data_IF_439961190721
#
_entry.id   IF_439961190721
#
_cell.length_a   1.000
_cell.length_b   1.000
_cell.length_c   1.000
_cell.angle_alpha   90.00
_cell.angle_beta   90.00
_cell.angle_gamma   90.00
#
_symmetry.space_group_name_H-M   'P 1'
#
loop_
_entity.id
_entity.type
_entity.pdbx_description
1 polymer ?
#
# COMPACT_ATOMS: atom_id res chain seq x y z
N UNK A 1 34.66 9.60 15.55
CA UNK A 1 35.75 9.03 16.34
C UNK A 1 35.42 7.16 15.91
N UNK A 2 34.77 6.77 15.14
CA UNK A 2 35.22 5.52 14.70
C UNK A 2 35.88 5.70 13.08
N UNK A 3 36.46 6.72 12.30
CA UNK A 3 37.29 6.88 11.41
C UNK A 3 38.50 6.72 11.82
N UNK A 4 39.34 6.80 13.30
CA UNK A 4 40.71 6.93 12.96
C UNK A 4 40.85 5.78 13.69
N UNK A 5 39.88 4.44 14.22
CA UNK A 5 40.43 3.06 14.28
C UNK A 5 41.17 2.31 13.57
N UNK A 6 40.36 2.59 12.42
CA UNK A 6 40.68 1.96 10.82
C UNK A 6 41.57 2.38 10.19
N UNK A 7 42.42 3.61 9.98
CA UNK A 7 44.00 3.82 9.60
C UNK A 7 44.59 3.29 10.27
N UNK A 8 44.99 2.76 11.12
CA UNK A 8 45.91 2.32 12.39
C UNK A 8 46.02 0.85 12.15
N UNK A 9 44.52 -0.17 11.65
CA UNK A 9 45.44 -1.24 11.50
C UNK A 9 46.00 -2.07 10.29
N UNK A 10 45.84 -0.82 9.22
CA UNK A 10 46.22 -0.98 7.52
C UNK A 10 47.86 -0.64 7.58
N UNK A 11 48.29 0.19 8.21
CA UNK A 11 49.73 0.54 7.94
C UNK A 11 50.78 -0.61 8.87
N UNK A 12 50.29 -1.51 9.21
CA UNK A 12 51.23 -2.36 10.10
C UNK A 12 50.87 -4.02 9.23
N UNK A 13 50.49 -4.16 8.71
CA UNK A 13 50.11 -4.98 7.48
C UNK A 13 51.13 -5.32 6.12
N UNK A 14 51.41 -3.50 5.62
CA UNK A 14 52.72 -3.30 4.80
C UNK A 14 54.02 -3.45 4.71
N UNK A 15 54.37 -3.45 6.03
CA UNK A 15 55.63 -3.58 6.95
C UNK A 15 56.30 -5.04 6.84
N UNK A 16 55.49 -6.05 6.36
CA UNK A 16 55.97 -7.64 6.45
C UNK A 16 56.67 -7.94 5.02
N UNK A 17 56.35 -7.23 4.01
CA UNK A 17 56.24 -8.21 2.82
C UNK A 17 57.64 -7.45 1.44
N UNK A 18 58.48 -6.69 2.36
CA UNK A 18 59.81 -5.93 1.80
C UNK A 18 60.89 -6.86 1.84
N UNK A 19 61.10 -7.85 2.16
CA UNK A 19 62.48 -8.84 2.73
C UNK A 19 62.02 -9.83 1.99
N UNK A 20 62.90 -10.48 0.67
CA UNK A 20 63.03 -11.67 -0.39
C UNK A 20 63.60 -11.06 -1.88
N UNK A 21 64.73 -10.52 -1.96
CA UNK A 21 64.90 -10.09 -3.32
C UNK A 21 66.19 -10.72 -3.10
N UNK A 22 67.14 -11.84 -3.11
CA UNK A 22 68.32 -12.39 -3.56
C UNK A 22 68.18 -12.28 -4.67
N UNK A 23 69.32 -11.46 -5.43
CA UNK A 23 69.75 -11.14 -6.87
C UNK A 23 70.45 -12.08 -6.84
N UNK A 24 70.72 -13.11 -7.88
CA UNK A 24 71.35 -14.19 -8.68
C UNK A 24 71.49 -13.96 -10.00
N UNK A 25 72.28 -13.19 -10.03
CA UNK A 25 72.75 -12.94 -11.27
C UNK A 25 73.32 -13.85 -12.30
N UNK A 26 72.54 -14.83 -13.16
CA UNK A 26 73.30 -15.89 -13.99
C UNK A 26 72.20 -15.31 -15.16
N UNK A 27 72.96 -15.12 -16.42
CA UNK A 27 72.26 -14.87 -17.40
C UNK A 27 72.62 -16.25 -18.16
N UNK A 28 70.86 -16.52 -18.24
CA UNK A 28 70.44 -17.77 -18.41
C UNK A 28 70.47 -17.51 -20.17
N UNK A 29 71.05 -17.57 -21.49
CA UNK A 29 70.21 -17.63 -22.63
C UNK A 29 69.51 -17.35 -23.20
N UNK A 30 68.91 -16.72 -24.08
CA UNK A 30 67.21 -17.19 -24.32
C UNK A 30 67.21 -18.84 -25.38
N UNK A 31 68.64 -19.11 -25.83
CA UNK A 31 68.45 -20.85 -26.49
C UNK A 31 68.75 -21.69 -25.52
N UNK A 32 68.67 -21.48 -24.43
CA UNK A 32 68.71 -22.50 -23.55
C UNK A 32 67.04 -23.00 -23.06
N UNK A 33 66.44 -21.66 -22.79
CA UNK A 33 64.91 -21.75 -22.71
C UNK A 33 63.83 -21.75 -23.97
N UNK A 34 64.38 -21.80 -24.87
CA UNK A 34 63.80 -22.81 -26.32
C UNK A 34 64.13 -24.44 -26.76
N UNK A 35 65.00 -24.60 -25.83
CA UNK A 35 65.45 -25.75 -25.96
C UNK A 35 64.78 -27.01 -24.78
N UNK A 36 64.25 -26.31 -23.49
CA UNK A 36 63.23 -26.85 -22.61
C UNK A 36 61.61 -27.07 -22.87
N UNK A 37 60.94 -25.25 -23.41
CA UNK A 37 59.75 -25.17 -24.11
C UNK A 37 59.78 -26.55 -25.24
N UNK A 38 60.59 -26.53 -25.83
CA UNK A 38 60.18 -27.52 -27.25
C UNK A 38 60.21 -29.32 -26.62
N UNK A 39 60.52 -29.47 -25.97
CA UNK A 39 60.75 -31.25 -25.04
C UNK A 39 59.81 -31.30 -24.28
N UNK A 40 58.96 -30.55 -23.40
CA UNK A 40 57.31 -30.48 -23.19
C UNK A 40 56.20 -30.39 -23.82
N UNK A 41 55.96 -30.25 -25.28
CA UNK A 41 55.12 -30.71 -25.82
C UNK A 41 54.53 -31.96 -26.54
N UNK A 42 54.82 -33.04 -25.56
CA UNK A 42 54.82 -34.55 -26.20
C UNK A 42 53.34 -34.78 -24.72
N UNK A 43 52.77 -34.31 -24.76
CA UNK A 43 51.35 -33.96 -24.01
C UNK A 43 50.22 -34.37 -25.22
N UNK A 44 49.80 -35.86 -25.50
CA UNK A 44 48.87 -36.29 -26.04
C UNK A 44 47.61 -34.91 -25.99
N UNK A 45 47.00 -35.12 -27.37
CA UNK A 45 46.11 -33.77 -27.49
C UNK A 45 44.77 -34.25 -26.17
N UNK A 46 44.15 -33.82 -25.60
CA UNK A 46 43.04 -34.03 -24.60
C UNK A 46 42.16 -34.03 -25.92
N UNK A 47 41.79 -35.24 -26.07
CA UNK A 47 40.58 -36.00 -26.77
C UNK A 47 39.24 -35.19 -25.62
N UNK A 48 38.18 -34.45 -26.81
CA UNK A 48 37.21 -33.51 -25.38
C UNK A 48 36.38 -34.98 -24.98
N UNK A 49 36.69 -35.60 -24.62
CA UNK A 49 35.87 -36.46 -23.67
C UNK A 49 34.45 -36.19 -23.30
N UNK A 50 33.42 -36.33 -23.94
CA UNK A 50 32.18 -36.33 -23.84
C UNK A 50 31.35 -36.51 -22.21
N UNK A 51 32.25 -37.11 -21.20
CA UNK A 51 31.72 -37.62 -20.41
C UNK A 51 32.56 -36.89 -19.10
N UNK A 52 31.65 -37.00 -18.02
CA UNK A 52 31.95 -35.94 -16.87
C UNK A 52 31.57 -37.16 -15.90
N UNK A 53 33.11 -37.20 -14.93
CA UNK A 53 32.89 -38.11 -13.76
C UNK A 53 31.98 -37.97 -12.68
N UNK A 54 30.96 -37.97 -11.84
CA UNK A 54 30.73 -37.43 -10.72
C UNK A 54 30.92 -38.59 -10.01
N UNK A 55 30.94 -38.41 -8.40
CA UNK A 55 31.00 -39.22 -7.69
C UNK A 55 30.41 -39.70 -6.76
N UNK A 56 29.74 -40.46 -6.57
CA UNK A 56 28.95 -41.31 -6.15
C UNK A 56 29.32 -41.76 -4.40
N UNK A 57 28.50 -41.95 -3.75
CA UNK A 57 29.11 -42.73 -1.97
C UNK A 57 29.81 -44.12 -2.34
N UNK A 58 30.45 -44.64 -3.25
CA UNK A 58 30.77 -45.62 -3.28
C UNK A 58 31.93 -45.82 -4.62
N UNK A 59 31.46 -45.15 -5.78
CA UNK A 59 32.42 -44.58 -7.24
C UNK A 59 32.18 -43.65 -8.11
N UNK A 60 32.87 -43.72 -8.61
CA UNK A 60 32.66 -42.44 -9.82
C UNK A 60 32.31 -43.03 -11.31
N UNK A 61 31.15 -42.37 -11.43
CA UNK A 61 30.26 -42.73 -12.76
C UNK A 61 30.80 -41.42 -13.77
N UNK A 62 31.09 -42.35 -15.08
CA UNK A 62 30.90 -41.66 -16.04
C UNK A 62 29.56 -41.11 -16.64
N UNK A 63 29.35 -39.67 -16.80
CA UNK A 63 28.19 -39.22 -17.37
C UNK A 63 28.25 -38.31 -18.43
N UNK A 64 27.24 -38.44 -19.87
CA UNK A 64 27.54 -37.66 -20.45
C UNK A 64 27.11 -36.19 -20.12
N UNK A 65 28.00 -35.24 -20.65
CA UNK A 65 28.22 -33.97 -20.32
C UNK A 65 27.00 -33.29 -20.54
N UNK A 66 26.77 -33.29 -21.97
CA UNK A 66 25.00 -32.75 -22.38
C UNK A 66 24.18 -33.29 -21.53
N UNK A 67 23.83 -34.53 -20.99
CA UNK A 67 23.00 -35.31 -20.11
C UNK A 67 22.49 -34.19 -18.91
N UNK A 68 24.10 -33.73 -18.59
CA UNK A 68 24.06 -33.35 -16.71
C UNK A 68 23.81 -31.72 -16.98
N UNK A 69 24.07 -31.28 -18.33
CA UNK A 69 23.69 -29.49 -18.37
C UNK A 69 22.49 -29.72 -18.42
N UNK A 70 21.97 -30.79 -19.49
CA UNK A 70 19.92 -30.88 -19.84
C UNK A 70 19.57 -30.74 -18.82
N UNK A 71 19.60 -32.10 -17.56
CA UNK A 71 19.21 -32.06 -16.51
C UNK A 71 19.09 -30.85 -15.67
N UNK A 72 20.33 -30.14 -15.48
CA UNK A 72 20.51 -29.05 -15.09
C UNK A 72 19.73 -27.69 -14.96
N UNK A 73 19.48 -27.62 -16.04
CA UNK A 73 18.74 -26.76 -16.89
C UNK A 73 17.40 -26.58 -16.83
N UNK A 74 16.76 -28.46 -17.13
CA UNK A 74 15.66 -28.60 -16.68
C UNK A 74 15.42 -28.32 -15.41
N UNK A 75 16.41 -29.09 -14.01
CA UNK A 75 15.72 -28.33 -12.82
C UNK A 75 16.14 -26.97 -12.61
N UNK A 76 16.88 -26.02 -12.89
CA UNK A 76 16.64 -24.41 -13.23
C UNK A 76 15.53 -23.62 -13.60
N UNK A 77 15.19 -24.40 -14.63
CA UNK A 77 13.57 -24.43 -15.31
C UNK A 77 12.38 -24.31 -14.49
N UNK A 78 12.39 -25.70 -13.70
CA UNK A 78 11.84 -25.81 -13.07
C UNK A 78 11.36 -25.05 -12.00
N UNK A 79 12.39 -24.97 -11.09
CA UNK A 79 12.59 -24.33 -9.82
C UNK A 79 12.26 -22.93 -10.24
N UNK A 80 12.69 -22.17 -11.35
CA UNK A 80 12.27 -20.77 -11.89
C UNK A 80 10.58 -20.98 -11.75
N UNK A 81 9.91 -22.01 -12.51
CA UNK A 81 8.61 -22.07 -12.92
C UNK A 81 7.74 -22.07 -11.38
N UNK A 82 8.30 -22.71 -10.05
CA UNK A 82 7.59 -22.50 -9.17
C UNK A 82 7.91 -21.90 -8.42
N UNK A 83 9.08 -20.66 -8.47
CA UNK A 83 8.90 -19.64 -7.71
C UNK A 83 8.63 -18.38 -8.66
N UNK A 84 8.00 -18.67 -9.93
CA UNK A 84 7.62 -17.59 -10.47
C UNK A 84 5.75 -17.62 -10.16
N UNK A 85 5.17 -19.08 -9.37
CA UNK A 85 4.33 -19.14 -9.45
C UNK A 85 3.66 -19.15 -7.89
N UNK A 86 4.84 -19.22 -7.35
CA UNK A 86 4.84 -18.98 -5.30
C UNK A 86 4.31 -17.15 -5.34
N UNK A 87 5.11 -16.13 -6.07
CA UNK A 87 5.14 -15.15 -5.74
C UNK A 87 3.48 -13.98 -5.84
N UNK A 88 3.26 -14.83 -7.22
CA UNK A 88 1.92 -14.07 -6.84
C UNK A 88 0.65 -15.18 -6.36
N UNK A 89 0.53 -16.11 -5.92
CA UNK A 89 -0.50 -16.59 -5.06
C UNK A 89 0.31 -16.20 -3.37
N UNK A 90 1.05 -15.66 -3.03
CA UNK A 90 1.27 -15.28 -2.04
C UNK A 90 1.34 -13.93 -1.90
N UNK A 91 1.00 -13.00 -3.12
CA UNK A 91 0.86 -11.76 -2.76
C UNK A 91 -0.78 -11.41 -2.83
N UNK A 92 -1.41 -12.32 -3.85
CA UNK A 92 -2.88 -12.10 -3.55
C UNK A 92 -3.49 -12.62 -2.30
N UNK A 93 -2.67 -13.41 -1.96
CA UNK A 93 -3.39 -13.99 -0.12
C UNK A 93 -3.11 -13.01 0.14
N UNK A 94 -1.95 -12.24 0.52
CA UNK A 94 -1.68 -11.35 1.43
C UNK A 94 -2.74 -9.90 1.20
N UNK A 95 -2.80 -9.33 -0.07
CA UNK A 95 -3.48 -8.41 -0.78
C UNK A 95 -5.26 -8.60 -0.29
N UNK A 96 -5.65 -9.96 -0.10
CA UNK A 96 -6.99 -10.12 0.25
C UNK A 96 -7.09 -9.80 2.00
N UNK A 97 -5.90 -10.68 2.29
CA UNK A 97 -5.73 -9.90 4.48
C UNK A 97 -6.04 -8.38 4.22
N UNK A 98 -5.31 -8.11 3.74
CA UNK A 98 -5.15 -6.31 3.72
C UNK A 98 -6.25 -5.49 3.27
N UNK A 99 -7.10 -6.09 2.26
CA UNK A 99 -8.56 -5.38 2.16
C UNK A 99 -9.62 -6.06 2.75
N UNK A 100 -9.67 -6.93 3.87
CA UNK A 100 -10.17 -7.29 4.79
C UNK A 100 -10.29 -6.65 5.43
N UNK A 101 -8.95 -6.41 6.41
CA UNK A 101 -8.85 -5.35 7.30
C UNK A 101 -9.25 -4.12 7.19
N UNK A 102 -8.48 -3.48 6.26
CA UNK A 102 -9.11 -2.04 5.74
C UNK A 102 -10.77 -1.98 5.39
N UNK A 103 -11.50 -3.29 4.94
CA UNK A 103 -12.67 -2.91 4.85
C UNK A 103 -13.31 -3.14 6.45
N UNK A 104 -13.00 -3.82 7.43
CA UNK A 104 -13.41 -3.65 8.57
C UNK A 104 -12.94 -2.30 9.71
N UNK A 105 -12.16 -1.63 8.77
CA UNK A 105 -11.52 -0.70 9.93
C UNK A 105 -12.70 0.88 9.35
N UNK A 106 -12.23 0.40 7.87
CA UNK A 106 -12.94 1.42 7.21
C UNK A 106 -14.93 1.74 7.48
N UNK A 107 -15.58 0.28 7.80
CA UNK A 107 -16.39 0.34 8.50
C UNK A 107 -16.69 1.18 10.09
N UNK A 108 -15.95 0.90 10.44
CA UNK A 108 -15.74 1.06 11.98
C UNK A 108 -15.30 2.42 12.02
N UNK A 109 -14.51 3.25 11.17
CA UNK A 109 -14.48 4.84 10.72
C UNK A 109 -15.93 5.55 10.73
N UNK A 110 -16.42 4.83 9.26
CA UNK A 110 -17.79 5.23 9.16
C UNK A 110 -18.75 5.29 10.64
N UNK A 111 -18.96 4.01 11.05
CA UNK A 111 -19.54 4.05 12.40
C UNK A 111 -19.25 5.44 13.15
N UNK A 112 -18.34 5.32 13.47
CA UNK A 112 -17.34 6.27 14.42
C UNK A 112 -18.03 7.77 14.00
N UNK A 113 -17.71 7.66 12.50
CA UNK A 113 -18.28 9.09 11.95
C UNK A 113 -19.70 9.86 12.14
N UNK A 114 -20.21 8.30 12.19
CA UNK A 114 -21.98 8.48 12.63
C UNK A 114 -22.00 9.41 13.46
N UNK A 115 -21.25 8.68 14.91
CA UNK A 115 -21.32 8.60 16.49
C UNK A 115 -21.08 10.22 16.33
N UNK A 116 -19.73 10.58 16.05
CA UNK A 116 -19.78 12.13 16.31
C UNK A 116 -20.93 12.58 15.43
N UNK A 117 -21.20 12.68 13.94
CA UNK A 117 -22.15 13.40 13.73
C UNK A 117 -23.54 13.72 14.33
N UNK A 118 -23.98 12.08 15.44
CA UNK A 118 -25.06 12.50 16.42
C UNK A 118 -24.95 13.16 17.18
N UNK A 119 -23.50 13.35 18.27
CA UNK A 119 -23.39 13.74 18.75
C UNK A 119 -23.32 15.42 18.75
N UNK A 120 -22.53 16.12 17.28
CA UNK A 120 -22.84 17.29 17.27
C UNK A 120 -24.18 17.68 16.59
N UNK A 121 -25.01 17.01 16.00
CA UNK A 121 -26.31 17.85 16.01
C UNK A 121 -26.70 17.96 17.78
N UNK A 122 -27.04 16.71 18.79
CA UNK A 122 -27.16 17.19 19.94
C UNK A 122 -26.65 18.11 20.76
N UNK A 123 -25.47 18.30 20.25
CA UNK A 123 -24.46 19.60 20.74
C UNK A 123 -25.27 20.62 20.53
N UNK A 124 -25.13 20.82 19.17
CA UNK A 124 -25.86 22.29 18.56
C UNK A 124 -27.15 22.35 18.41
N UNK A 125 -28.05 21.60 19.19
CA UNK A 125 -29.31 21.85 19.77
C UNK A 125 -29.52 22.35 21.24
N UNK A 126 -28.82 21.55 22.06
CA UNK A 126 -28.46 22.68 23.48
C UNK A 126 -27.82 23.40 23.54
N UNK A 127 -27.11 23.99 22.49
CA UNK A 127 -26.24 25.13 22.89
C UNK A 127 -27.27 26.16 22.19
N UNK A 128 -27.87 26.01 20.62
CA UNK A 128 -28.85 27.11 20.46
C UNK A 128 -29.89 27.16 21.86
N UNK A 129 -30.32 26.42 22.64
CA UNK A 129 -31.00 26.70 23.66
C UNK A 129 -30.35 27.71 24.54
N UNK A 130 -29.51 27.11 25.22
CA UNK A 130 -28.61 28.12 26.21
C UNK A 130 -28.00 29.41 25.84
N UNK A 131 -28.13 29.99 25.26
CA UNK A 131 -27.76 31.33 24.61
C UNK A 131 -26.90 31.41 23.42
N UNK A 132 -26.78 32.52 22.88
CA UNK A 132 -25.72 33.01 22.09
C UNK A 132 -24.04 32.80 22.62
N UNK A 133 -24.08 33.66 23.69
CA UNK A 133 -23.04 34.12 24.67
C UNK A 133 -22.30 33.13 25.10
N UNK A 134 -22.71 31.82 25.62
CA UNK A 134 -21.93 30.69 26.16
C UNK A 134 -21.67 30.10 24.58
N UNK A 135 -22.41 30.20 24.22
CA UNK A 135 -22.51 29.10 22.52
C UNK A 135 -21.07 29.45 21.70
N UNK A 136 -21.18 31.08 21.89
CA UNK A 136 -19.53 31.63 21.03
C UNK A 136 -18.58 30.69 21.64
N UNK A 137 -18.64 31.29 22.64
CA UNK A 137 -17.06 30.91 23.70
C UNK A 137 -16.60 29.58 23.98
N UNK A 138 -17.82 28.53 24.15
CA UNK A 138 -17.25 27.22 24.05
C UNK A 138 -17.01 26.30 22.39
N UNK A 139 -18.34 26.72 21.57
CA UNK A 139 -18.15 25.92 20.06
C UNK A 139 -16.57 26.72 19.64
N UNK A 140 -16.07 28.11 19.59
CA UNK A 140 -15.77 28.46 18.58
C UNK A 140 -13.94 27.39 18.89
N UNK A 141 -13.84 27.34 19.73
CA UNK A 141 -12.33 26.51 20.61
C UNK A 141 -12.24 25.58 19.88
N UNK A 142 -13.48 24.27 19.41
CA UNK A 142 -13.66 23.17 19.34
C UNK A 142 -14.37 23.06 17.75
N UNK A 143 -14.60 24.42 17.09
CA UNK A 143 -15.38 24.66 15.55
C UNK A 143 -14.32 23.89 14.51
N UNK A 144 -13.11 24.53 14.65
CA UNK A 144 -11.79 24.91 13.72
C UNK A 144 -11.39 23.12 13.74
N UNK A 145 -11.13 22.34 14.98
CA UNK A 145 -10.76 20.46 14.56
C UNK A 145 -11.95 19.61 14.24
N UNK A 146 -13.15 20.34 14.92
CA UNK A 146 -14.64 19.21 14.43
C UNK A 146 -14.40 19.61 12.59
N UNK A 147 -14.40 20.97 12.06
CA UNK A 147 -14.69 20.66 11.41
C UNK A 147 -13.43 20.32 10.11
N UNK A 148 -12.29 20.35 10.36
CA UNK A 148 -10.76 19.00 10.07
C UNK A 148 -11.47 17.98 9.85
N UNK A 149 -12.11 17.38 10.66
CA UNK A 149 -12.45 16.17 11.29
C UNK A 149 -13.55 15.41 10.34
N UNK A 150 -14.34 16.33 9.79
CA UNK A 150 -15.57 15.92 9.09
C UNK A 150 -14.96 15.92 7.78
N UNK A 151 -14.09 17.23 7.38
CA UNK A 151 -13.85 16.92 5.65
C UNK A 151 -12.76 15.62 5.95
N UNK A 152 -12.23 15.35 6.57
CA UNK A 152 -10.95 13.92 6.53
C UNK A 152 -12.44 12.61 6.81
N UNK A 153 -12.99 12.57 7.40
CA UNK A 153 -14.24 11.44 7.82
C UNK A 153 -14.78 11.73 6.36
N UNK A 154 -15.70 12.59 5.60
CA UNK A 154 -16.45 12.59 4.43
C UNK A 154 -15.28 11.98 3.21
N UNK A 155 -14.28 12.72 2.91
CA UNK A 155 -13.46 12.01 2.41
C UNK A 155 -12.85 10.07 2.25
N UNK A 156 -12.38 10.33 3.44
CA UNK A 156 -12.52 8.44 3.77
C UNK A 156 -13.50 8.17 3.55
N UNK A 157 -14.66 8.27 3.70
CA UNK A 157 -16.00 7.24 3.27
C UNK A 157 -15.80 7.31 2.32
N UNK A 158 -15.88 8.42 1.01
CA UNK A 158 -15.85 8.39 0.06
C UNK A 158 -15.12 7.46 -0.59
N UNK A 159 -13.78 7.56 -0.85
CA UNK A 159 -12.60 6.76 -0.86
C UNK A 159 -12.82 5.20 -0.74
N UNK A 160 -13.74 5.14 0.65
CA UNK A 160 -14.06 3.31 1.18
C UNK A 160 -15.37 2.71 0.45
N UNK A 161 -16.52 4.22 -0.10
CA UNK A 161 -17.20 3.74 -0.77
C UNK A 161 -16.94 3.37 -2.21
N UNK A 162 -15.81 4.48 -3.01
CA UNK A 162 -15.36 3.75 -4.62
C UNK A 162 -14.86 2.52 -4.33
N UNK A 163 -13.78 2.72 -3.25
CA UNK A 163 -13.14 1.24 -3.51
C UNK A 163 -14.14 -0.16 -3.49
N UNK A 164 -15.19 0.26 -2.69
CA UNK A 164 -16.42 -0.91 -2.32
C UNK A 164 -17.18 -1.39 -3.86
N UNK A 165 -17.54 0.12 -4.32
CA UNK A 165 -17.99 -0.04 -6.12
C UNK A 165 -17.31 0.46 -7.11
N UNK A 166 -16.56 -0.38 -7.44
CA UNK A 166 -15.71 -0.19 -8.38
C UNK A 166 -16.58 -0.20 -10.04
N UNK A 167 -16.22 1.04 -10.45
CA UNK A 167 -17.02 1.76 -11.18
C UNK A 167 -16.04 1.78 -12.78
N UNK A 168 -15.32 0.89 -12.51
CA UNK A 168 -14.38 0.65 -13.64
C UNK A 168 -14.90 -0.01 -14.89
N UNK A 169 -16.08 -0.92 -14.78
CA UNK A 169 -16.54 -1.38 -15.88
C UNK A 169 -18.13 -0.88 -16.14
N UNK A 170 -17.94 0.75 -16.87
CA UNK A 170 -19.62 1.42 -16.96
C UNK A 170 -20.42 0.28 -18.26
N UNK A 171 -20.70 -0.05 -18.26
CA UNK A 171 -21.12 -1.29 -19.10
C UNK A 171 -22.82 -0.30 -19.33
N UNK A 172 -23.37 -0.54 -20.42
CA UNK A 172 -24.74 0.32 -21.11
C UNK A 172 -25.74 0.13 -19.79
N UNK A 173 -25.95 -0.95 -19.04
CA UNK A 173 -26.42 -1.36 -17.80
C UNK A 173 -26.12 -1.24 -16.77
N UNK A 174 -24.85 -0.66 -16.16
CA UNK A 174 -24.88 0.61 -15.35
C UNK A 174 -25.52 1.64 -14.94
N UNK A 175 -25.59 2.46 -16.22
CA UNK A 175 -26.81 3.69 -15.57
C UNK A 175 -28.00 2.65 -15.66
N UNK A 176 -28.59 1.99 -16.37
CA UNK A 176 -29.79 1.42 -15.21
C UNK A 176 -30.06 0.81 -14.20
N UNK A 177 -28.42 0.50 -13.81
CA UNK A 177 -28.20 -0.05 -12.11
C UNK A 177 -28.43 1.23 -11.61
N UNK A 178 -27.36 1.93 -11.92
CA UNK A 178 -27.58 3.64 -11.48
C UNK A 178 -28.36 4.14 -11.15
N UNK A 179 -29.68 4.10 -12.25
CA UNK A 179 -31.51 4.56 -12.34
C UNK A 179 -32.23 3.48 -11.34
N UNK A 180 -31.34 2.19 -11.44
CA UNK A 180 -32.35 1.41 -10.34
C UNK A 180 -31.83 1.09 -8.74
N UNK A 181 -31.41 2.68 -8.79
CA UNK A 181 -30.40 2.58 -6.81
C UNK A 181 -29.96 1.23 -6.63
N UNK A 182 -29.16 1.07 -7.10
CA UNK A 182 -28.03 -0.05 -6.97
C UNK A 182 -27.12 0.71 -5.54
N UNK A 183 -27.92 0.36 -4.15
CA UNK A 183 -27.44 1.04 -2.53
C UNK A 183 -25.79 1.63 -3.08
N UNK A 184 -24.62 1.49 -3.56
CA UNK A 184 -23.32 1.26 -3.66
C UNK A 184 -22.91 3.11 -4.51
N UNK A 185 -23.81 3.14 -5.54
CA UNK A 185 -23.57 4.47 -6.35
C UNK A 185 -24.19 5.66 -5.11
N UNK A 186 -25.68 5.46 -4.84
CA UNK A 186 -26.13 6.71 -4.14
C UNK A 186 -25.50 6.76 -2.82
N UNK A 187 -25.17 5.62 -2.52
CA UNK A 187 -24.08 6.30 -0.99
C UNK A 187 -22.95 7.09 -1.09
N UNK A 188 -22.26 6.92 -2.47
CA UNK A 188 -21.24 7.78 -2.74
C UNK A 188 -21.36 9.16 -3.03
N UNK A 189 -22.81 9.59 -3.54
CA UNK A 189 -23.19 10.20 -4.22
C UNK A 189 -23.80 11.22 -2.65
N UNK A 190 -24.49 10.06 -2.00
CA UNK A 190 -24.89 10.89 -0.32
C UNK A 190 -22.83 11.56 0.20
N UNK A 191 -22.59 10.87 0.49
CA UNK A 191 -21.41 11.76 0.91
C UNK A 191 -20.63 12.24 0.39
N UNK A 192 -20.57 12.96 -0.69
CA UNK A 192 -20.39 13.76 -2.30
C UNK A 192 -21.39 14.82 -1.48
N UNK A 193 -22.47 14.75 -1.41
CA UNK A 193 -23.38 16.18 -1.24
C UNK A 193 -23.07 16.12 0.35
N UNK A 194 -22.94 15.77 1.15
CA UNK A 194 -22.61 15.97 2.86
C UNK A 194 -21.51 16.51 2.81
N UNK A 195 -19.96 16.17 1.71
CA UNK A 195 -19.10 16.56 1.60
C UNK A 195 -19.27 18.54 1.43
N UNK A 196 -19.91 18.80 0.03
CA UNK A 196 -20.36 19.76 -0.24
C UNK A 196 -21.12 20.63 0.92
N UNK A 197 -21.98 20.51 1.34
CA UNK A 197 -22.31 20.91 2.40
C UNK A 197 -21.87 21.14 3.68
N UNK A 198 -20.60 20.49 4.02
CA UNK A 198 -19.46 20.85 5.08
C UNK A 198 -18.66 21.63 4.23
N UNK A 199 -18.10 21.66 3.24
CA UNK A 199 -17.57 22.69 2.48
C UNK A 199 -18.13 24.37 2.77
N UNK A 200 -19.41 24.19 2.35
CA UNK A 200 -20.81 25.12 2.87
C UNK A 200 -20.50 25.81 3.54
N UNK A 201 -20.55 25.04 5.21
CA UNK A 201 -20.56 24.97 6.40
C UNK A 201 -19.06 25.95 7.22
N UNK A 202 -17.88 25.48 6.03
CA UNK A 202 -16.92 25.87 6.57
C UNK A 202 -16.79 27.32 6.40
N UNK A 203 -17.46 28.18 5.53
CA UNK A 203 -16.94 29.26 5.22
C UNK A 203 -17.86 30.52 6.53
N UNK A 204 -19.10 29.94 6.99
CA UNK A 204 -19.97 30.12 8.17
C UNK A 204 -18.99 29.96 9.39
N UNK A 205 -18.67 29.14 9.82
CA UNK A 205 -17.67 28.50 10.92
C UNK A 205 -16.34 29.17 10.75
N UNK A 206 -15.65 29.68 9.79
CA UNK A 206 -14.76 30.40 9.76
C UNK A 206 -14.80 32.21 10.45
N UNK A 207 -16.57 32.28 9.61
CA UNK A 207 -16.79 34.02 10.06
C UNK A 207 -16.99 34.15 11.62
N UNK A 208 -18.05 32.91 11.83
CA UNK A 208 -17.88 32.78 13.75
C UNK A 208 -17.10 32.59 13.97
N UNK A 209 -15.79 32.01 14.07
CA UNK A 209 -14.45 31.97 14.75
C UNK A 209 -13.75 33.20 14.76
N UNK A 210 -13.56 34.20 13.41
CA UNK A 210 -13.13 35.23 13.58
C UNK A 210 -14.14 36.57 14.38
N UNK A 211 -15.31 36.32 14.67
CA UNK A 211 -16.24 37.02 15.31
C UNK A 211 -16.16 37.03 16.61
N UNK A 212 -15.61 36.50 17.34
CA UNK A 212 -15.57 35.73 18.89
C UNK A 212 -14.08 36.67 19.20
N UNK A 213 -13.36 36.72 18.25
CA UNK A 213 -12.17 37.30 18.67
C UNK A 213 -11.99 39.04 18.13
N UNK A 214 -12.97 39.80 18.13
CA UNK A 214 -13.73 40.80 17.67
C UNK A 214 -14.83 41.29 18.34
N UNK A 215 -14.85 41.49 19.93
CA UNK A 215 -16.28 40.99 20.84
C UNK A 215 -17.18 42.67 21.01
N UNK A 216 -16.40 43.92 19.78
CA UNK A 216 -16.88 44.55 19.60
C UNK A 216 -18.00 44.82 18.43
N UNK A 217 -17.92 43.59 17.75
CA UNK A 217 -19.02 43.94 16.60
C UNK A 217 -20.48 43.07 16.83
N UNK A 218 -20.61 42.61 17.95
CA UNK A 218 -22.11 41.14 17.30
C UNK A 218 -22.63 42.21 18.55
N UNK A 219 -23.65 42.55 18.62
CA UNK A 219 -25.32 42.42 19.38
C UNK A 219 -26.11 41.61 19.20
N UNK A 220 -26.02 40.78 20.47
CA UNK A 220 -26.48 39.31 20.52
C UNK A 220 -28.05 39.49 19.97
N UNK A 221 -28.53 40.91 20.13
CA UNK A 221 -29.88 41.53 19.28
C UNK A 221 -29.82 41.82 17.94
N UNK A 222 -28.73 41.79 17.43
CA UNK A 222 -28.73 41.80 15.63
C UNK A 222 -29.42 40.83 15.22
N UNK A 223 -30.63 40.62 14.60
CA UNK A 223 -31.23 39.77 13.39
C UNK A 223 -30.43 39.04 12.56
N UNK A 224 -29.06 39.67 11.64
CA UNK A 224 -28.49 39.24 11.08
C UNK A 224 -27.80 37.93 11.98
N UNK A 225 -27.03 38.05 13.09
CA UNK A 225 -26.60 36.80 13.67
C UNK A 225 -27.53 35.84 14.09
N UNK A 226 -28.20 35.99 14.48
CA UNK A 226 -29.68 34.84 15.18
C UNK A 226 -29.92 34.47 13.78
N UNK A 227 -30.05 34.78 12.43
CA UNK A 227 -30.07 34.68 11.43
C UNK A 227 -28.88 33.59 10.81
N UNK A 228 -27.89 33.96 10.71
CA UNK A 228 -26.82 33.22 10.36
C UNK A 228 -26.58 31.63 11.46
N UNK A 229 -26.96 32.01 12.90
CA UNK A 229 -26.91 30.81 13.60
C UNK A 229 -28.12 30.16 13.45
N UNK A 230 -29.19 30.45 12.84
CA UNK A 230 -30.04 29.45 12.64
C UNK A 230 -29.75 28.62 11.10
N UNK A 231 -29.27 29.30 10.14
CA UNK A 231 -28.35 28.67 8.50
C UNK A 231 -27.49 27.50 9.38
N UNK A 232 -26.85 28.17 10.31
CA UNK A 232 -25.62 27.28 10.56
C UNK A 232 -25.97 25.72 11.37
N UNK A 233 -27.12 25.64 12.11
CA UNK A 233 -27.84 24.84 12.68
C UNK A 233 -28.50 23.78 11.79
N UNK A 234 -28.76 24.29 10.39
CA UNK A 234 -29.52 23.72 9.71
C UNK A 234 -28.25 22.77 8.98
N UNK A 235 -27.59 23.45 8.59
CA UNK A 235 -26.28 23.10 7.60
C UNK A 235 -26.15 21.61 8.79
N UNK A 236 -25.67 21.68 9.78
CA UNK A 236 -24.99 20.88 10.66
C UNK A 236 -26.45 19.59 10.74
N UNK A 237 -27.14 19.93 11.14
CA UNK A 237 -28.07 18.64 10.45
C UNK A 237 -28.27 18.09 9.55
N UNK A 238 -28.43 18.76 8.40
CA UNK A 238 -28.58 17.88 7.19
C UNK A 238 -26.75 17.33 6.89
N UNK A 239 -25.62 17.86 6.99
CA UNK A 239 -24.21 17.33 7.13
C UNK A 239 -24.52 15.82 7.99
N UNK A 240 -24.91 15.61 9.21
CA UNK A 240 -24.75 14.87 10.24
C UNK A 240 -26.05 13.70 9.53
N UNK A 241 -27.54 13.90 9.59
CA UNK A 241 -27.80 12.85 8.70
C UNK A 241 -27.31 12.36 7.33
N UNK A 242 -26.95 12.82 6.18
CA UNK A 242 -26.01 12.63 5.68
C UNK A 242 -24.74 11.22 5.65
N UNK A 243 -24.07 11.97 6.93
CA UNK A 243 -23.03 10.96 7.56
C UNK A 243 -23.66 9.88 8.06
N UNK A 244 -24.91 9.77 8.84
CA UNK A 244 -25.87 8.60 9.25
C UNK A 244 -26.62 7.88 8.47
N UNK A 245 -27.14 8.40 7.40
CA UNK A 245 -28.08 7.83 6.40
C UNK A 245 -26.60 6.98 5.18
N UNK A 246 -25.49 7.69 5.10
CA UNK A 246 -24.29 7.31 4.08
C UNK A 246 -23.61 5.87 4.88
N UNK A 247 -23.80 5.85 6.58
CA UNK A 247 -23.13 4.71 7.23
C UNK A 247 -24.54 3.81 7.26
N UNK A 248 -26.04 3.83 7.75
CA UNK A 248 -26.79 2.93 7.49
C UNK A 248 -26.92 2.39 5.82
N UNK A 249 -26.76 3.00 4.89
CA UNK A 249 -27.06 2.36 3.73
C UNK A 249 -25.59 1.07 3.94
N UNK A 250 -24.17 1.58 3.91
CA UNK A 250 -23.29 0.45 4.08
C UNK A 250 -23.48 -0.37 4.96
N UNK A 251 -23.87 -0.31 6.21
CA UNK A 251 -24.12 -1.33 7.44
C UNK A 251 -25.16 -2.32 7.18
N UNK A 252 -26.10 -1.51 6.54
CA UNK A 252 -27.40 -3.04 5.81
C UNK A 252 -26.92 -3.43 4.58
N UNK A 253 -26.22 -3.12 3.39
CA UNK A 253 -25.11 -3.88 2.65
C UNK A 253 -24.05 -4.51 2.90
N UNK A 254 -23.43 -5.41 4.12
CA UNK A 254 -22.26 -5.64 4.23
C UNK A 254 -21.49 -6.87 3.03
N UNK A 255 -22.39 -7.07 2.40
CA UNK A 255 -22.25 -8.52 1.29
C UNK A 255 -21.77 -7.97 -0.12
N UNK A 256 -21.53 -7.12 -1.08
CA UNK A 256 -20.88 -7.11 -2.20
C UNK A 256 -19.75 -6.77 -2.53
N UNK A 257 -19.15 -7.45 -2.34
CA UNK A 257 -17.32 -7.12 -2.30
C UNK A 257 -17.00 -7.64 -3.92
N UNK A 258 -17.24 -6.96 -4.72
CA UNK A 258 -17.27 -7.32 -6.28
C UNK A 258 -15.57 -7.18 -6.19
N UNK A 259 -14.64 -6.71 -5.91
CA UNK A 259 -12.80 -6.68 -5.61
C UNK A 259 -12.16 -7.45 -4.61
N UNK A 260 -12.76 -8.42 -3.74
CA UNK A 260 -12.70 -9.64 -3.28
C UNK A 260 -12.95 -10.48 -4.09
N UNK A 261 -14.09 -10.47 -4.92
CA UNK A 261 -14.21 -11.75 -5.68
C UNK A 261 -13.34 -11.73 -7.31
N UNK A 262 -12.97 -10.64 -7.30
CA UNK A 262 -12.14 -10.65 -8.61
C UNK A 262 -11.30 -11.20 -7.95
N UNK A 263 -10.27 -10.61 -6.87
CA UNK A 263 -9.31 -11.69 -6.43
C UNK A 263 -9.19 -12.82 -6.31
N UNK A 264 -10.27 -13.36 -5.71
CA UNK A 264 -10.47 -14.57 -5.84
C UNK A 264 -10.86 -15.29 -6.71
N UNK A 265 -11.20 -15.11 -7.82
CA UNK A 265 -11.30 -15.86 -9.35
C UNK A 265 -10.07 -15.58 -9.87
N UNK A 266 -9.43 -14.29 -10.01
CA UNK A 266 -7.89 -14.35 -10.17
C UNK A 266 -7.05 -15.82 -9.24
N UNK A 267 -6.89 -15.41 -7.93
CA UNK A 267 -6.71 -16.50 -7.65
C UNK A 267 -7.06 -18.54 -8.20
N UNK A 268 -8.27 -18.37 -8.51
CA UNK A 268 -8.56 -19.56 -8.75
C UNK A 268 -8.43 -19.93 -9.99
N UNK A 269 -8.15 -19.34 -10.84
CA UNK A 269 -7.63 -19.48 -12.20
C UNK A 269 -6.34 -20.20 -12.23
N UNK A 270 -5.17 -19.26 -11.45
CA UNK A 270 -3.52 -19.37 -11.32
C UNK A 270 -3.80 -20.55 -10.91
N UNK A 271 -4.76 -21.41 -9.87
CA UNK A 271 -4.47 -22.53 -8.97
C UNK A 271 -5.16 -23.73 -10.04
N UNK A 272 -5.80 -23.43 -10.73
CA UNK A 272 -6.51 -24.49 -11.64
C UNK A 272 -5.44 -24.46 -13.05
N UNK A 273 -4.94 -23.40 -13.28
CA UNK A 273 -4.25 -23.45 -14.40
C UNK A 273 -2.67 -24.50 -13.88
N UNK A 274 -2.25 -24.16 -12.49
CA UNK A 274 -1.12 -24.93 -12.04
C UNK A 274 -1.09 -26.47 -11.87
N UNK A 275 -2.55 -26.99 -11.30
CA UNK A 275 -2.87 -28.04 -11.41
C UNK A 275 -2.99 -28.87 -12.86
N UNK A 276 -3.26 -28.08 -13.70
CA UNK A 276 -3.44 -28.96 -14.98
C UNK A 276 -1.62 -28.86 -15.74
N UNK A 277 -1.05 -28.40 -15.20
CA UNK A 277 0.33 -28.41 -15.88
C UNK A 277 1.19 -29.61 -14.87
N UNK A 278 0.73 -30.00 -13.91
CA UNK A 278 1.60 -30.92 -12.72
C UNK A 278 0.61 -32.37 -13.42
N UNK A 279 -0.33 -32.50 -14.24
CA UNK A 279 -1.00 -33.82 -14.78
C UNK A 279 -0.46 -34.09 -15.96
N UNK A 280 0.39 -33.12 -17.01
CA UNK A 280 1.23 -33.68 -18.01
C UNK A 280 2.43 -33.82 -17.95
#
# INVERSE_FOLDING_TARGET
>A
MYAIIFSIGLSNDLEGMEEDVQSTNQIFSVNDFAKIISQQSNTVPSQADDKIYIEGSDRFKAKNRLKVDQKRAEELERSQNENMDIYPTILTSQAIQIHKIFKTFSLFVSGLFAGIALWQIITSYIMYNNGVDNFLRNHSTLSAPLQCFYYMLFAVCIVYALDRYDITHPSPHFWNKVATFQSGAFCIIIYIIGLIFSLAISNIEYRMTFHQSNSSIIDPNDSRTTNMLYIWQILNLIRGLMAIIGWGIISLKPMTDRLLKALSNYRQTITSSRDNRVLI
#
